data_IF_090244101726
#
_entry.id   IF_090244101726
#
_cell.length_a   1.000
_cell.length_b   1.000
_cell.length_c   1.000
_cell.angle_alpha   90.00
_cell.angle_beta   90.00
_cell.angle_gamma   90.00
#
_symmetry.space_group_name_H-M   'P 1'
#
loop_
_entity.id
_entity.type
_entity.pdbx_description
1 polymer ?
#
# COMPACT_ATOMS: atom_id res chain seq x y z
N UNK A 1 5.78 -4.94 28.70
CA UNK A 1 5.06 -4.66 27.83
C UNK A 1 3.96 -3.59 27.59
N UNK A 2 4.16 -2.34 28.36
CA UNK A 2 2.48 -1.69 28.29
C UNK A 2 2.60 -1.31 26.67
N UNK A 3 1.40 -2.23 26.43
CA UNK A 3 1.16 -1.46 24.87
C UNK A 3 -0.13 -0.64 24.97
N UNK A 4 0.43 0.70 25.03
CA UNK A 4 -0.58 2.18 24.47
C UNK A 4 -1.24 1.54 22.88
N UNK A 5 -2.21 1.27 22.04
CA UNK A 5 -2.45 1.06 21.14
C UNK A 5 -3.47 2.11 20.64
N UNK A 6 -2.97 2.73 19.83
CA UNK A 6 -3.83 3.74 19.17
C UNK A 6 -5.17 3.37 17.81
N UNK A 7 -6.14 4.15 17.99
CA UNK A 7 -7.24 3.76 17.43
C UNK A 7 -7.77 3.66 16.08
N UNK A 8 -8.81 3.26 15.41
CA UNK A 8 -9.40 1.96 14.65
C UNK A 8 -8.71 2.48 12.93
N UNK A 9 -7.98 1.90 12.58
CA UNK A 9 -7.83 2.20 11.10
C UNK A 9 -8.29 1.34 10.01
N UNK A 10 -8.85 1.70 8.93
CA UNK A 10 -9.78 1.36 8.50
C UNK A 10 -9.06 0.93 7.13
N UNK A 11 -8.76 -0.06 6.32
CA UNK A 11 -8.15 -0.47 5.20
C UNK A 11 -9.23 -0.79 4.46
N UNK A 12 -9.96 -0.25 3.26
CA UNK A 12 -10.08 -0.68 2.26
C UNK A 12 -9.57 -1.07 1.00
N UNK A 13 -10.15 -2.29 0.07
CA UNK A 13 -9.56 -2.92 -0.87
C UNK A 13 -10.78 -3.04 -1.44
N UNK A 14 -10.27 -2.57 -2.74
CA UNK A 14 -11.84 -3.06 -3.90
C UNK A 14 -11.34 -4.49 -4.57
N UNK A 15 -12.22 -5.19 -4.63
CA UNK A 15 -12.23 -6.55 -5.25
C UNK A 15 -11.40 -5.94 -6.88
N UNK A 16 -10.45 -6.65 -7.24
CA UNK A 16 -10.04 -6.40 -8.55
C UNK A 16 -11.45 -7.47 -9.55
N UNK A 17 -11.36 -7.16 -10.88
CA UNK A 17 -12.03 -7.52 -12.04
C UNK A 17 -11.15 -8.85 -11.81
N UNK A 18 -12.16 -10.09 -11.96
CA UNK A 18 -11.81 -11.49 -12.51
C UNK A 18 -11.13 -11.43 -13.55
N UNK A 19 -9.84 -11.45 -13.60
CA UNK A 19 -8.91 -11.65 -14.38
C UNK A 19 -7.98 -11.96 -13.86
N UNK A 20 -7.06 -12.91 -14.17
CA UNK A 20 -5.91 -13.88 -13.59
C UNK A 20 -4.73 -12.94 -13.68
N UNK A 21 -4.13 -11.84 -14.29
CA UNK A 21 -3.25 -11.01 -13.77
C UNK A 21 -3.42 -9.86 -13.03
N UNK A 22 -4.90 -9.53 -12.88
CA UNK A 22 -5.47 -8.36 -12.22
C UNK A 22 -4.86 -8.22 -10.90
N UNK A 23 -4.33 -7.76 -9.89
CA UNK A 23 -3.94 -7.81 -8.51
C UNK A 23 -3.89 -6.66 -7.92
N UNK A 24 -4.93 -6.35 -6.79
CA UNK A 24 -5.24 -5.52 -6.03
C UNK A 24 -4.42 -5.42 -4.98
N UNK A 25 -3.69 -4.40 -5.04
CA UNK A 25 -2.51 -4.15 -3.73
C UNK A 25 -2.35 -2.98 -2.43
N UNK A 26 -2.51 -2.98 -1.27
CA UNK A 26 -2.08 -2.05 -0.43
C UNK A 26 -1.21 -2.54 0.38
N UNK A 27 -0.17 -0.92 0.94
CA UNK A 27 0.69 -1.01 1.88
C UNK A 27 0.54 -0.66 3.39
N UNK A 28 0.73 -1.93 4.14
CA UNK A 28 -0.08 -1.63 5.41
C UNK A 28 1.82 -1.25 6.39
N UNK A 29 1.45 0.00 7.16
CA UNK A 29 2.73 -0.09 8.27
C UNK A 29 2.39 -0.90 9.44
N UNK A 30 3.46 -1.63 9.70
CA UNK A 30 3.61 -2.51 11.19
C UNK A 30 4.50 -1.53 11.62
N UNK A 31 4.06 -1.18 12.84
CA UNK A 31 4.66 -0.55 13.99
C UNK A 31 5.58 -1.15 15.09
N UNK A 32 6.41 -1.25 15.17
CA UNK A 32 7.05 -2.44 16.72
C UNK A 32 8.18 -1.80 17.22
N UNK A 33 7.47 -1.33 19.13
CA UNK A 33 7.75 -0.65 19.54
C UNK A 33 8.93 -1.29 21.02
N UNK A 34 9.76 -1.40 20.90
CA UNK A 34 10.91 -2.64 22.06
C UNK A 34 10.90 -1.08 23.23
N UNK A 35 9.88 -1.72 23.97
CA UNK A 35 9.88 -0.93 25.44
C UNK A 35 10.77 -1.28 26.21
N UNK A 36 10.99 -2.51 26.42
CA UNK A 36 12.16 -3.08 26.93
C UNK A 36 13.68 -2.48 27.28
N UNK A 37 14.28 -2.72 28.28
CA UNK A 37 15.43 -1.94 28.41
C UNK A 37 16.68 -2.99 27.91
N UNK A 38 16.88 -3.88 27.05
CA UNK A 38 17.38 -5.07 26.06
C UNK A 38 17.29 -4.56 24.83
N UNK A 39 18.00 -4.60 23.43
CA UNK A 39 17.93 -4.64 22.05
C UNK A 39 17.04 -5.67 21.71
N UNK A 40 16.16 -6.06 21.08
CA UNK A 40 15.24 -7.30 20.41
C UNK A 40 16.18 -7.04 18.90
N UNK A 41 15.59 -8.50 18.33
CA UNK A 41 16.18 -9.09 16.56
C UNK A 41 14.62 -9.05 16.33
N UNK A 42 14.48 -8.32 14.95
CA UNK A 42 12.72 -8.37 14.42
C UNK A 42 13.40 -9.00 13.24
N UNK A 43 12.91 -10.20 12.62
CA UNK A 43 12.60 -10.58 11.41
C UNK A 43 11.30 -10.57 11.30
N UNK A 44 10.29 -9.68 10.26
CA UNK A 44 8.78 -9.75 10.02
C UNK A 44 8.62 -10.91 9.35
N UNK A 45 9.54 -11.23 8.39
CA UNK A 45 9.21 -12.62 7.27
C UNK A 45 8.84 -14.03 8.29
N UNK A 46 9.86 -14.01 9.31
CA UNK A 46 10.05 -15.22 10.47
C UNK A 46 8.72 -14.68 11.42
N UNK A 47 8.85 -13.86 11.91
CA UNK A 47 8.20 -13.81 13.27
C UNK A 47 6.56 -12.78 12.94
N UNK A 48 6.44 -12.27 12.04
CA UNK A 48 5.01 -11.95 11.39
C UNK A 48 3.96 -12.56 10.73
N UNK A 49 2.56 -13.53 11.46
CA UNK A 49 1.76 -13.65 10.44
C UNK A 49 0.16 -13.10 10.58
N UNK A 50 -0.66 -12.76 9.91
CA UNK A 50 -1.74 -11.93 9.65
C UNK A 50 -2.71 -13.36 10.25
N UNK A 51 -3.71 -12.27 10.77
CA UNK A 51 -4.71 -13.71 11.71
C UNK A 51 -6.00 -12.27 11.06
N UNK A 52 -6.98 -13.07 10.13
CA UNK A 52 -7.51 -12.33 9.84
C UNK A 52 -9.61 -13.03 10.57
N UNK A 53 -10.49 -12.35 10.55
CA UNK A 53 -11.58 -12.55 10.96
C UNK A 53 -13.03 -12.37 10.19
N UNK A 54 -14.04 -13.02 10.04
CA UNK A 54 -15.06 -12.33 9.35
C UNK A 54 -16.01 -11.87 10.15
N UNK A 55 -16.72 -11.24 9.29
CA UNK A 55 -18.10 -10.52 10.52
C UNK A 55 -18.81 -11.32 11.08
N UNK A 56 -18.56 -12.06 10.79
CA UNK A 56 -19.45 -13.72 11.16
C UNK A 56 -18.62 -14.52 12.54
N UNK A 57 -17.60 -13.82 13.06
CA UNK A 57 -16.23 -14.82 13.15
C UNK A 57 -15.51 -15.84 12.95
N UNK A 58 -15.62 -16.40 11.68
CA UNK A 58 -14.49 -17.31 11.41
C UNK A 58 -12.97 -16.74 10.84
N UNK A 59 -12.64 -17.79 11.65
CA UNK A 59 -11.00 -17.05 12.08
C UNK A 59 -10.45 -17.91 10.71
N UNK A 60 -9.98 -17.64 9.90
CA UNK A 60 -8.57 -18.01 8.92
C UNK A 60 -7.15 -17.56 9.37
N UNK A 61 -6.44 -18.63 9.30
CA UNK A 61 -5.49 -18.89 9.39
C UNK A 61 -4.20 -18.81 8.43
N UNK A 62 -3.77 -17.69 8.30
CA UNK A 62 -2.15 -17.69 7.40
C UNK A 62 -1.73 -19.12 7.24
N UNK A 63 -1.79 -19.63 6.17
CA UNK A 63 -0.79 -20.55 5.91
C UNK A 63 0.72 -19.94 5.50
N UNK A 64 1.49 -20.78 6.27
CA UNK A 64 2.93 -19.92 5.52
C UNK A 64 2.95 -20.85 4.71
N UNK A 65 3.06 -20.39 3.18
CA UNK A 65 3.63 -20.68 1.62
C UNK A 65 5.31 -21.22 2.43
N UNK A 66 5.95 -22.18 3.54
CA UNK A 66 7.32 -22.62 3.46
C UNK A 66 7.20 -24.03 2.47
N UNK A 67 5.59 -24.32 2.29
CA UNK A 67 5.88 -25.83 1.72
C UNK A 67 5.65 -26.06 -0.10
N UNK A 68 6.46 -25.04 -0.47
CA UNK A 68 6.43 -24.99 -2.14
C UNK A 68 7.81 -24.75 -2.26
N UNK A 69 8.75 -23.89 -1.74
CA UNK A 69 10.25 -24.36 -1.05
C UNK A 69 10.17 -25.58 -0.97
N UNK A 70 10.17 -26.12 -0.08
CA UNK A 70 10.70 -27.72 0.52
C UNK A 70 10.11 -29.06 -0.75
N UNK A 71 8.80 -28.78 -1.89
CA UNK A 71 8.12 -29.45 -2.59
C UNK A 71 9.35 -29.19 -3.93
N UNK A 72 9.93 -27.98 -4.48
CA UNK A 72 10.58 -27.57 -5.53
C UNK A 72 12.17 -28.11 -5.02
N UNK A 73 12.29 -28.20 -3.36
CA UNK A 73 13.84 -28.34 -3.47
C UNK A 73 13.87 -29.86 -3.28
N UNK A 74 12.81 -30.93 -3.26
CA UNK A 74 12.97 -32.31 -2.76
C UNK A 74 13.58 -32.35 -3.82
N UNK A 75 13.47 -32.58 -4.94
CA UNK A 75 13.81 -32.72 -6.44
C UNK A 75 15.55 -32.65 -7.11
N UNK A 76 16.17 -31.88 -6.00
CA UNK A 76 17.74 -31.35 -6.65
C UNK A 76 18.32 -31.64 -5.62
N UNK A 77 19.69 -32.38 -5.89
CA UNK A 77 20.82 -32.52 -4.84
C UNK A 77 21.32 -31.40 -4.26
N UNK A 78 21.73 -30.43 -5.22
CA UNK A 78 22.64 -29.46 -5.23
C UNK A 78 22.28 -27.88 -4.54
N UNK A 79 20.79 -28.19 -5.01
CA UNK A 79 19.71 -27.38 -3.77
C UNK A 79 19.94 -27.44 -2.13
N UNK A 80 20.36 -29.00 -2.03
CA UNK A 80 20.05 -29.18 -0.48
C UNK A 80 21.47 -28.66 -0.15
N UNK A 81 22.06 -28.66 -0.49
CA UNK A 81 23.95 -28.40 -0.29
C UNK A 81 23.42 -26.63 -0.14
N UNK A 82 23.30 -26.27 -1.20
CA UNK A 82 23.12 -24.87 -0.82
C UNK A 82 21.87 -24.60 0.41
N UNK A 83 21.30 -25.19 0.54
CA UNK A 83 20.19 -24.53 2.04
C UNK A 83 21.24 -25.20 3.15
N UNK A 84 21.87 -25.51 3.11
CA UNK A 84 23.13 -25.41 4.40
C UNK A 84 23.66 -24.30 4.42
N UNK A 85 24.07 -23.50 3.62
CA UNK A 85 25.07 -22.35 3.25
C UNK A 85 23.39 -21.22 3.59
N UNK A 86 22.69 -21.10 2.76
CA UNK A 86 21.56 -20.19 3.01
C UNK A 86 20.92 -20.33 4.53
N UNK A 87 20.68 -21.25 4.81
CA UNK A 87 20.64 -21.42 6.66
C UNK A 87 21.47 -20.61 7.32
N UNK A 88 22.88 -20.79 7.11
CA UNK A 88 23.90 -20.22 7.64
C UNK A 88 23.48 -18.14 7.28
N UNK A 89 23.48 -18.39 6.34
CA UNK A 89 23.01 -16.71 5.73
C UNK A 89 21.72 -16.24 6.48
N UNK A 90 20.78 -17.17 6.43
CA UNK A 90 19.44 -17.39 7.00
C UNK A 90 18.69 -16.21 8.05
N UNK A 91 20.37 -15.97 9.34
CA UNK A 91 20.45 -15.53 10.25
C UNK A 91 20.75 -14.20 10.36
N UNK A 92 21.27 -13.17 9.22
CA UNK A 92 21.63 -12.36 8.56
C UNK A 92 20.32 -10.79 8.74
N UNK A 93 19.28 -11.71 8.49
CA UNK A 93 17.91 -10.73 8.26
C UNK A 93 17.07 -9.88 9.58
N UNK A 94 17.58 -10.14 10.54
CA UNK A 94 17.22 -9.33 12.06
C UNK A 94 17.24 -8.25 11.77
N UNK A 95 16.29 -7.02 12.06
CA UNK A 95 16.68 -5.66 12.44
C UNK A 95 17.10 -5.94 13.88
N UNK A 96 17.96 -5.29 14.18
CA UNK A 96 18.56 -4.62 15.57
C UNK A 96 17.58 -3.70 15.75
N UNK A 97 16.28 -3.92 17.16
CA UNK A 97 15.97 -2.96 17.55
C UNK A 97 16.51 -2.57 18.72
N UNK A 98 17.22 -0.96 18.79
CA UNK A 98 17.72 -0.58 20.19
C UNK A 98 16.61 -0.71 21.34
N UNK A 99 17.35 -0.64 22.64
CA UNK A 99 16.17 -0.61 23.79
C UNK A 99 15.65 0.78 23.95
N UNK A 100 14.24 0.80 24.14
CA UNK A 100 13.35 1.92 23.98
C UNK A 100 13.39 2.86 22.39
N UNK A 101 13.21 1.98 21.64
CA UNK A 101 13.32 2.56 19.92
C UNK A 101 12.28 1.18 19.31
N UNK A 102 12.27 2.14 18.10
CA UNK A 102 10.74 1.62 17.29
C UNK A 102 11.29 1.24 15.59
N UNK A 103 11.20 0.07 15.23
CA UNK A 103 11.02 0.26 13.56
C UNK A 103 9.35 0.04 13.09
N UNK A 104 9.51 0.78 12.14
CA UNK A 104 7.98 0.38 11.26
C UNK A 104 8.23 -0.18 9.98
N UNK A 105 7.93 -1.17 9.45
CA UNK A 105 7.63 -2.05 8.68
C UNK A 105 6.67 -1.64 7.30
N UNK A 106 6.79 -1.81 5.93
CA UNK A 106 5.23 -2.01 5.34
C UNK A 106 5.35 -3.25 4.62
N UNK A 107 4.04 -3.95 5.08
CA UNK A 107 3.88 -4.88 4.32
C UNK A 107 2.25 -5.29 2.98
N UNK A 108 3.11 -5.71 1.94
CA UNK A 108 2.23 -5.23 0.76
C UNK A 108 1.24 -6.69 0.90
N UNK A 109 -0.02 -6.24 1.51
CA UNK A 109 -1.60 -6.56 1.17
C UNK A 109 -1.90 -6.92 -0.21
N UNK A 110 -2.14 -8.01 -1.27
CA UNK A 110 -2.19 -7.88 -2.21
C UNK A 110 -3.76 -9.38 -2.30
N UNK A 111 -4.64 -8.61 -3.17
CA UNK A 111 -5.95 -9.28 -3.36
C UNK A 111 -6.21 -9.80 -4.62
N UNK A 112 -6.11 -11.01 -5.07
CA UNK A 112 -6.30 -11.68 -6.73
C UNK A 112 -7.35 -12.89 -6.59
N UNK A 113 -7.54 -13.06 -8.18
CA UNK A 113 -8.73 -14.15 -8.06
C UNK A 113 -7.57 -15.88 -8.67
N UNK A 114 -8.14 -16.58 -8.27
CA UNK A 114 -7.28 -17.29 -8.30
C UNK A 114 -8.36 -18.88 -8.41
N UNK A 115 -8.32 -19.58 -9.41
CA UNK A 115 -9.64 -20.76 -9.01
C UNK A 115 -10.86 -20.60 -8.69
N UNK A 116 -11.07 -19.01 -9.35
CA UNK A 116 -12.68 -18.71 -9.20
C UNK A 116 -12.85 -18.13 -7.50
N UNK A 117 -12.29 -18.05 -6.68
CA UNK A 117 -11.43 -17.95 -5.51
C UNK A 117 -11.09 -16.52 -5.07
N UNK A 118 -11.62 -15.49 -4.49
CA UNK A 118 -10.51 -14.80 -4.02
C UNK A 118 -9.66 -15.15 -2.81
N UNK A 119 -8.22 -14.65 -3.26
CA UNK A 119 -7.44 -14.35 -1.94
C UNK A 119 -6.88 -13.68 -1.41
N UNK A 120 -5.99 -13.44 -0.99
CA UNK A 120 -5.15 -12.46 -0.14
C UNK A 120 -3.80 -12.98 0.13
N UNK A 121 -2.67 -12.70 -0.21
CA UNK A 121 -1.46 -12.20 0.28
C UNK A 121 -0.87 -11.37 0.89
N UNK A 122 -0.11 -11.67 1.98
CA UNK A 122 1.15 -10.89 2.52
C UNK A 122 2.11 -10.71 2.53
N UNK A 123 2.90 -10.39 1.78
CA UNK A 123 4.41 -9.56 1.66
C UNK A 123 4.74 -9.43 2.64
N UNK A 124 5.64 -10.31 3.61
CA UNK A 124 6.20 -9.62 4.79
C UNK A 124 7.89 -8.42 4.57
N UNK A 125 7.89 -8.62 3.83
CA UNK A 125 9.57 -8.07 3.44
C UNK A 125 9.94 -8.10 1.81
N UNK A 126 9.82 -6.53 1.51
CA UNK A 126 10.61 -6.65 0.04
C UNK A 126 12.26 -7.35 0.10
N UNK A 127 12.74 -8.08 0.57
CA UNK A 127 14.05 -8.54 0.29
C UNK A 127 14.69 -8.65 -0.98
N UNK A 128 15.59 -8.05 -1.25
CA UNK A 128 16.07 -7.95 -2.49
C UNK A 128 16.75 -9.55 -2.52
N UNK A 129 16.83 -10.60 -2.36
CA UNK A 129 17.78 -11.51 -1.90
C UNK A 129 17.69 -11.92 -3.70
N UNK A 130 18.50 -11.40 -4.31
CA UNK A 130 18.36 -12.16 -5.73
C UNK A 130 19.63 -13.25 -5.67
N UNK A 131 19.03 -14.49 -4.91
CA UNK A 131 19.57 -15.59 -5.03
C UNK A 131 19.62 -16.25 -6.12
N UNK A 132 20.53 -16.25 -6.90
CA UNK A 132 20.27 -16.99 -8.31
C UNK A 132 19.31 -16.48 -9.63
N UNK A 133 19.30 -15.33 -9.25
CA UNK A 133 17.85 -14.30 -10.00
C UNK A 133 16.37 -15.39 -9.71
N UNK A 134 16.20 -16.11 -8.41
CA UNK A 134 14.68 -16.23 -7.77
C UNK A 134 14.48 -15.20 -6.90
N UNK A 135 13.63 -14.68 -6.97
CA UNK A 135 13.27 -13.66 -6.33
C UNK A 135 12.09 -14.76 -5.18
N UNK A 136 12.62 -15.58 -4.05
CA UNK A 136 11.17 -16.00 -3.39
C UNK A 136 10.91 -14.97 -2.29
N UNK A 137 9.96 -14.11 -2.28
CA UNK A 137 9.15 -13.44 -1.22
C UNK A 137 8.53 -14.03 -0.06
N UNK A 138 8.53 -14.21 0.90
CA UNK A 138 7.86 -15.08 1.90
C UNK A 138 6.71 -14.55 1.88
N UNK A 139 5.32 -15.28 1.93
CA UNK A 139 4.33 -14.46 1.90
C UNK A 139 3.32 -15.63 3.05
N UNK A 140 2.03 -14.89 3.06
CA UNK A 140 1.42 -15.55 4.26
C UNK A 140 -0.09 -15.60 2.38
N UNK A 141 -0.73 -16.45 2.57
CA UNK A 141 -1.92 -16.97 2.41
C UNK A 141 -3.14 -17.10 2.67
N UNK A 142 -4.21 -16.60 2.41
CA UNK A 142 -5.70 -16.93 3.06
C UNK A 142 -6.29 -17.11 1.92
N UNK A 143 -7.32 -17.90 1.88
CA UNK A 143 -7.77 -18.41 0.56
C UNK A 143 -9.52 -18.30 1.11
N UNK A 144 -10.30 -18.26 0.12
CA UNK A 144 -11.84 -18.26 -0.17
C UNK A 144 -12.34 -16.74 0.70
N UNK A 145 -12.13 -15.99 0.39
CA UNK A 145 -12.69 -14.35 0.86
C UNK A 145 -13.69 -14.14 0.21
N UNK A 146 -14.36 -13.64 0.91
CA UNK A 146 -15.96 -13.16 0.05
C UNK A 146 -16.04 -11.80 0.35
N UNK A 147 -16.78 -10.94 -0.56
CA UNK A 147 -16.79 -9.29 0.01
C UNK A 147 -17.74 -8.83 1.32
N UNK A 148 -16.75 -8.80 2.04
CA UNK A 148 -17.51 -8.55 3.47
C UNK A 148 -16.61 -7.94 4.21
N UNK A 149 -16.77 -7.38 5.30
CA UNK A 149 -15.80 -6.61 6.58
C UNK A 149 -15.57 -7.92 7.34
N UNK A 150 -14.56 -7.35 7.54
CA UNK A 150 -13.31 -8.21 8.45
C UNK A 150 -12.36 -7.58 9.40
N UNK A 151 -11.83 -8.65 10.59
CA UNK A 151 -11.00 -7.94 11.31
C UNK A 151 -9.82 -8.33 11.00
N UNK A 152 -8.70 -7.80 11.25
CA UNK A 152 -7.54 -8.55 11.18
C UNK A 152 -6.48 -8.17 12.20
N UNK A 153 -5.14 -8.56 12.43
CA UNK A 153 -4.01 -8.26 13.28
C UNK A 153 -2.90 -8.89 13.27
N UNK A 154 -1.71 -8.64 13.13
CA UNK A 154 -0.23 -9.74 13.23
C UNK A 154 -0.18 -10.56 14.41
N UNK A 155 0.14 -11.44 14.39
CA UNK A 155 0.74 -12.23 14.99
C UNK A 155 2.09 -12.18 15.35
N UNK A 156 3.03 -11.78 16.64
CA UNK A 156 4.73 -12.22 16.67
C UNK A 156 5.00 -12.84 17.46
N UNK A 157 5.77 -13.89 17.05
CA UNK A 157 6.15 -15.19 17.57
C UNK A 157 7.93 -14.98 17.92
N UNK A 158 7.95 -14.48 18.67
CA UNK A 158 9.05 -14.00 19.61
C UNK A 158 10.04 -15.07 19.68
N UNK A 159 11.42 -15.29 18.98
CA UNK A 159 11.92 -16.80 19.41
C UNK A 159 13.02 -16.14 19.93
N UNK A 160 13.35 -16.85 21.70
CA UNK A 160 14.72 -16.27 21.95
C UNK A 160 15.33 -17.94 22.12
N UNK A 161 16.81 -17.52 21.23
CA UNK A 161 17.77 -18.65 21.52
C UNK A 161 17.41 -19.27 22.61
N UNK A 162 17.80 -19.00 23.83
CA UNK A 162 18.37 -18.91 25.35
C UNK A 162 16.97 -19.93 26.18
N UNK A 163 15.70 -19.81 25.44
CA UNK A 163 14.37 -20.08 26.37
C UNK A 163 13.98 -21.57 25.68
N UNK A 164 13.99 -22.73 26.99
CA UNK A 164 13.06 -24.05 26.44
C UNK A 164 11.57 -23.50 26.28
N UNK A 165 11.26 -22.11 26.82
CA UNK A 165 9.46 -21.95 27.17
C UNK A 165 8.92 -22.02 25.51
N UNK A 166 8.24 -22.71 25.90
CA UNK A 166 7.12 -22.17 24.18
C UNK A 166 6.74 -20.53 24.28
N UNK A 167 7.63 -20.21 23.07
CA UNK A 167 7.21 -18.55 22.86
C UNK A 167 5.56 -18.16 23.01
N UNK A 168 5.33 -17.01 23.88
CA UNK A 168 3.89 -16.72 24.05
C UNK A 168 3.92 -15.60 22.61
N UNK A 169 2.65 -15.83 22.04
CA UNK A 169 2.87 -14.95 20.71
C UNK A 169 2.27 -13.38 21.50
N UNK A 170 2.63 -12.72 20.54
CA UNK A 170 2.46 -11.09 21.43
C UNK A 170 1.89 -10.41 19.60
N UNK A 171 0.19 -10.12 20.13
CA UNK A 171 -0.91 -9.76 18.93
C UNK A 171 -0.66 -8.27 18.85
N UNK A 172 -1.10 -7.71 17.93
CA UNK A 172 -1.92 -6.49 17.77
C UNK A 172 -3.10 -6.50 17.82
N UNK A 173 -3.47 -5.40 18.23
CA UNK A 173 -4.96 -5.28 17.98
C UNK A 173 -5.88 -5.34 16.66
N UNK A 174 -6.78 -5.77 16.96
CA UNK A 174 -7.68 -5.95 15.55
C UNK A 174 -7.80 -4.46 15.01
N UNK A 175 -7.73 -4.51 13.75
CA UNK A 175 -8.00 -3.57 12.95
C UNK A 175 -9.24 -4.12 11.57
N UNK A 176 -9.96 -2.70 11.39
CA UNK A 176 -11.14 -3.25 10.22
C UNK A 176 -10.73 -2.91 9.03
N UNK A 177 -11.23 -4.36 8.24
CA UNK A 177 -10.64 -4.27 6.68
C UNK A 177 -11.90 -4.59 6.15
N UNK A 178 -11.85 -4.11 5.32
CA UNK A 178 -13.49 -3.80 4.19
C UNK A 178 -12.62 -4.71 2.26
N UNK A 179 -13.29 -5.31 2.40
CA UNK A 179 -12.97 -6.37 0.84
C UNK A 179 -14.54 -5.84 -0.10
N UNK A 180 -14.59 -4.26 -0.98
CA UNK A 180 -15.64 -4.09 -1.55
C UNK A 180 -15.95 -4.21 -2.65
N UNK A 181 -17.03 -4.42 -3.27
CA UNK A 181 -17.09 -4.32 -4.54
C UNK A 181 -17.03 -3.28 -5.07
N UNK A 182 -16.22 -2.56 -6.42
CA UNK A 182 -16.71 -1.18 -6.76
C UNK A 182 -18.11 -0.88 -7.24
N UNK A 183 -18.65 0.66 -6.68
CA UNK A 183 -19.82 1.05 -7.01
C UNK A 183 -20.69 0.19 -8.10
N UNK A 184 -21.86 0.03 -8.15
CA UNK A 184 -22.56 -0.28 -9.51
C UNK A 184 -23.05 0.63 -10.42
N UNK A 185 -23.07 1.87 -9.54
CA UNK A 185 -23.41 3.01 -10.97
C UNK A 185 -22.27 3.86 -11.74
N UNK A 186 -20.75 3.60 -10.58
CA UNK A 186 -19.85 3.85 -11.16
C UNK A 186 -18.70 2.82 -10.58
N UNK A 187 -18.26 2.27 -11.68
CA UNK A 187 -17.12 1.22 -11.46
C UNK A 187 -15.82 1.71 -11.24
N UNK A 188 -15.26 2.65 -11.76
CA UNK A 188 -13.94 3.68 -11.16
C UNK A 188 -14.28 3.75 -9.45
N UNK A 189 -15.31 3.64 -8.34
CA UNK A 189 -15.68 4.41 -7.41
C UNK A 189 -15.44 3.02 -6.06
N UNK A 190 -15.28 3.06 -4.91
CA UNK A 190 -15.59 2.66 -3.77
C UNK A 190 -16.61 3.73 -3.19
N UNK A 191 -16.93 3.18 -1.97
CA UNK A 191 -18.32 3.72 -1.38
C UNK A 191 -17.60 2.98 -0.36
N UNK A 192 -17.64 3.84 0.89
CA UNK A 192 -17.56 3.50 2.89
C UNK A 192 -18.34 4.47 3.37
N UNK A 193 -19.03 3.68 4.19
CA UNK A 193 -19.73 5.27 5.33
C UNK A 193 -20.39 6.10 4.76
N UNK A 194 -21.08 6.42 2.96
CA UNK A 194 -21.84 7.34 2.53
C UNK A 194 -20.60 7.99 2.05
N UNK A 195 -19.27 7.61 1.83
CA UNK A 195 -18.05 8.67 1.69
C UNK A 195 -17.30 8.12 -0.11
N UNK A 196 -17.66 8.46 -1.10
CA UNK A 196 -17.39 7.77 -2.39
C UNK A 196 -16.30 8.46 -2.78
N UNK A 197 -15.18 7.54 -3.17
CA UNK A 197 -14.04 7.65 -3.66
C UNK A 197 -13.45 7.10 -5.27
N UNK A 198 -13.23 7.92 -5.58
CA UNK A 198 -13.04 7.87 -7.52
C UNK A 198 -11.64 8.12 -8.07
N UNK A 199 -11.22 7.25 -8.84
CA UNK A 199 -9.91 7.69 -9.61
C UNK A 199 -10.46 8.62 -11.38
N UNK A 200 -10.56 9.54 -11.27
CA UNK A 200 -10.49 10.22 -12.83
C UNK A 200 -9.11 10.13 -13.48
N UNK A 201 -9.48 9.72 -14.86
CA UNK A 201 -8.90 9.87 -15.54
C UNK A 201 -9.06 10.76 -17.06
N UNK A 202 -9.06 11.56 -17.70
CA UNK A 202 -8.90 12.72 -18.70
C UNK A 202 -8.06 12.83 -19.38
N UNK A 203 -7.81 12.55 -20.63
CA UNK A 203 -8.32 11.54 -21.72
C UNK A 203 -7.75 10.54 -21.27
N UNK A 204 -8.52 9.03 -21.11
CA UNK A 204 -8.16 7.69 -21.01
C UNK A 204 -7.12 7.30 -22.14
N UNK A 205 -7.13 7.62 -23.31
CA UNK A 205 -6.02 7.80 -24.58
C UNK A 205 -4.72 8.95 -24.52
N UNK A 206 -4.08 8.96 -23.95
CA UNK A 206 -2.83 9.72 -24.70
C UNK A 206 -1.38 9.41 -25.73
N UNK A 207 -1.03 10.58 -26.41
CA UNK A 207 -0.57 10.31 -27.43
C UNK A 207 0.97 10.78 -26.65
N UNK A 208 1.88 9.81 -26.83
CA UNK A 208 3.46 9.67 -26.37
C UNK A 208 3.88 11.26 -26.94
N UNK A 209 4.65 12.46 -25.96
CA UNK A 209 5.28 13.09 -26.87
C UNK A 209 6.26 13.23 -27.81
N UNK A 210 6.99 13.31 -28.87
CA UNK A 210 8.06 13.42 -29.08
C UNK A 210 9.08 13.78 -28.38
N UNK A 211 10.55 12.52 -28.96
CA UNK A 211 11.46 12.96 -28.24
C UNK A 211 12.45 14.18 -28.02
N UNK A 212 11.79 15.06 -28.47
CA UNK A 212 12.40 16.18 -28.51
C UNK A 212 12.64 16.72 -27.82
N UNK A 213 13.42 17.57 -26.97
CA UNK A 213 14.05 17.60 -25.35
C UNK A 213 13.20 19.05 -24.99
N UNK A 214 12.13 18.02 -23.95
CA UNK A 214 11.52 18.67 -22.69
C UNK A 214 10.34 19.10 -23.33
N UNK A 215 9.68 18.23 -24.64
CA UNK A 215 7.97 18.56 -24.61
C UNK A 215 7.27 17.67 -23.40
N UNK A 216 6.49 18.09 -22.56
CA UNK A 216 5.43 17.12 -21.43
C UNK A 216 4.21 17.57 -22.03
N UNK A 217 3.28 16.47 -21.83
CA UNK A 217 2.42 16.23 -21.83
C UNK A 217 1.70 15.88 -20.69
N UNK A 218 0.48 17.52 -20.43
CA UNK A 218 0.23 17.10 -18.86
C UNK A 218 -1.25 15.79 -19.42
N UNK A 219 -1.66 15.07 -18.09
CA UNK A 219 -2.17 14.67 -18.03
C UNK A 219 -3.42 14.89 -17.01
N UNK A 220 -4.74 15.02 -17.36
CA UNK A 220 -5.15 15.07 -15.73
C UNK A 220 -5.61 13.30 -15.55
N UNK A 221 -5.08 13.22 -14.27
CA UNK A 221 -5.27 12.16 -13.32
C UNK A 221 -5.46 12.82 -12.01
N UNK A 222 -6.56 12.41 -11.38
CA UNK A 222 -7.12 12.37 -10.32
C UNK A 222 -7.87 12.12 -9.17
N UNK A 223 -8.10 12.55 -8.20
CA UNK A 223 -9.29 11.27 -7.22
C UNK A 223 -10.28 12.57 -6.31
N UNK A 224 -11.58 12.23 -6.82
CA UNK A 224 -12.45 12.51 -6.45
C UNK A 224 -13.66 12.05 -5.47
N UNK A 225 -13.58 12.65 -4.37
CA UNK A 225 -14.14 12.76 -3.41
C UNK A 225 -15.88 12.77 -2.73
N UNK A 226 -16.76 12.17 -3.04
CA UNK A 226 -17.86 12.25 -2.53
C UNK A 226 -18.63 12.21 -1.15
N UNK A 227 -18.81 13.25 -0.81
CA UNK A 227 -19.79 13.19 0.59
C UNK A 227 -21.14 13.08 0.54
N UNK A 228 -21.76 11.71 0.76
CA UNK A 228 -23.05 11.58 0.36
C UNK A 228 -24.02 11.48 1.89
N UNK A 229 -23.34 11.68 2.93
CA UNK A 229 -23.69 11.75 4.51
C UNK A 229 -24.29 13.28 5.12
N UNK A 230 -24.79 13.57 5.69
CA UNK A 230 -25.23 14.51 6.84
C UNK A 230 -24.23 15.13 7.28
N UNK A 231 -23.14 14.35 7.21
CA UNK A 231 -22.13 15.67 8.55
C UNK A 231 -20.79 15.73 6.98
N UNK A 232 -20.33 17.34 7.61
CA UNK A 232 -19.26 17.76 6.95
C UNK A 232 -17.57 16.99 7.30
N UNK A 233 -17.09 16.95 6.36
CA UNK A 233 -15.73 16.36 6.48
C UNK A 233 -14.54 16.91 5.87
N UNK A 234 -14.06 16.70 6.66
CA UNK A 234 -12.45 17.32 6.20
C UNK A 234 -11.43 16.66 5.89
N UNK A 235 -10.87 16.35 4.71
CA UNK A 235 -9.82 15.42 3.90
C UNK A 235 -8.79 15.94 4.00
N UNK A 236 -7.52 14.99 4.37
CA UNK A 236 -6.16 15.06 4.04
C UNK A 236 -5.58 14.92 2.90
N UNK A 237 -5.27 15.77 1.85
CA UNK A 237 -4.77 15.78 0.51
C UNK A 237 -3.32 15.89 0.57
N UNK A 238 -2.68 16.47 1.76
CA UNK A 238 -1.04 16.22 1.84
C UNK A 238 -0.63 14.93 2.31
N UNK A 239 0.59 14.60 0.85
CA UNK A 239 1.02 13.66 0.98
C UNK A 239 0.37 12.24 1.54
N UNK A 240 -0.83 12.22 1.06
CA UNK A 240 -1.72 11.11 1.29
C UNK A 240 -2.28 10.65 -0.02
N UNK A 241 -2.12 11.35 -0.95
CA UNK A 241 -2.57 10.32 -2.42
C UNK A 241 -1.57 9.49 -3.36
N UNK A 242 -1.33 8.16 -2.66
CA UNK A 242 -0.22 7.75 -3.41
C UNK A 242 -1.01 6.99 -4.65
N UNK A 243 -0.24 7.41 -5.89
CA UNK A 243 -0.56 7.00 -6.97
C UNK A 243 0.08 5.88 -7.38
N UNK A 244 -0.77 4.77 -8.01
CA UNK A 244 -0.21 3.29 -8.18
C UNK A 244 -0.60 3.17 -9.94
N UNK A 245 0.62 2.81 -10.53
CA UNK A 245 0.42 2.50 -11.96
C UNK A 245 1.10 0.72 -12.37
N UNK A 246 0.36 0.06 -13.18
CA UNK A 246 0.76 -0.94 -13.57
C UNK A 246 0.80 -1.81 -15.25
N UNK A 247 1.23 -2.46 -15.46
CA UNK A 247 1.06 -3.11 -16.72
C UNK A 247 -0.22 -4.29 -16.54
N UNK A 248 -0.94 -4.32 -17.62
CA UNK A 248 -2.28 -5.38 -17.89
C UNK A 248 -1.79 -6.45 -17.59
N UNK A 249 -0.43 -7.26 -17.57
CA UNK A 249 -0.03 -8.21 -16.93
C UNK A 249 -0.12 -8.45 -15.64
N UNK A 250 -0.27 -7.24 -14.94
CA UNK A 250 0.11 -7.32 -12.74
C UNK A 250 1.47 -6.71 -12.93
N UNK A 251 2.78 -6.67 -13.51
CA UNK A 251 3.71 -5.84 -13.37
C UNK A 251 4.38 -4.56 -12.98
N UNK A 252 4.65 -4.48 -11.96
CA UNK A 252 4.69 -3.23 -11.15
C UNK A 252 5.47 -2.23 -12.14
N UNK A 253 5.07 -0.85 -12.57
CA UNK A 253 6.56 -0.11 -13.27
C UNK A 253 7.36 0.21 -11.92
N UNK A 254 8.51 0.67 -12.27
CA UNK A 254 9.74 1.54 -11.25
C UNK A 254 9.06 2.53 -10.66
N UNK A 255 8.81 2.53 -9.98
CA UNK A 255 8.75 4.28 -9.15
C UNK A 255 9.85 4.28 -8.55
N UNK A 256 10.43 5.51 -8.56
CA UNK A 256 11.26 6.72 -7.97
C UNK A 256 10.18 7.59 -7.48
N UNK A 257 11.11 8.03 -6.18
CA UNK A 257 10.47 9.18 -5.37
C UNK A 257 11.44 10.50 -5.38
N UNK A 258 11.30 11.52 -5.55
CA UNK A 258 12.67 12.67 -5.68
C UNK A 258 11.52 14.20 -4.95
N UNK A 259 12.70 14.66 -4.23
CA UNK A 259 12.18 16.18 -3.58
C UNK A 259 12.93 16.94 -3.56
N UNK A 260 12.49 18.22 -4.31
CA UNK A 260 13.25 19.33 -3.99
C UNK A 260 13.07 20.46 -3.48
N UNK A 261 12.13 20.47 -2.55
CA UNK A 261 11.96 20.75 -0.76
C UNK A 261 10.69 20.45 -0.35
N UNK A 262 11.03 20.00 0.59
CA UNK A 262 9.84 19.41 1.78
C UNK A 262 8.96 21.10 1.57
N UNK A 263 7.62 21.01 1.60
CA UNK A 263 6.52 22.20 1.71
C UNK A 263 5.70 21.55 3.47
N UNK A 264 5.83 22.85 4.20
CA UNK A 264 4.81 22.68 5.20
C UNK A 264 3.31 22.12 4.67
N UNK A 265 2.68 21.86 5.10
CA UNK A 265 0.91 21.88 5.31
C UNK A 265 0.28 22.53 5.59
N UNK A 266 -0.55 23.27 4.28
CA UNK A 266 -1.61 24.57 4.38
C UNK A 266 -2.98 23.83 4.15
N UNK A 267 -3.56 25.17 4.61
CA UNK A 267 -5.19 24.81 4.71
C UNK A 267 -5.59 24.40 3.06
N UNK A 268 -5.52 24.17 2.60
CA UNK A 268 -5.63 24.00 1.16
C UNK A 268 -5.57 22.31 0.63
N UNK A 269 -4.38 21.78 1.80
CA UNK A 269 -4.95 20.80 1.67
C UNK A 269 -5.37 20.22 2.68
N UNK A 270 -6.41 20.94 3.27
CA UNK A 270 -7.48 20.17 3.92
C UNK A 270 -8.93 20.95 3.92
N UNK A 271 -9.50 20.37 2.72
CA UNK A 271 -10.83 20.68 2.19
C UNK A 271 -11.31 20.41 2.83
N UNK A 272 -13.03 21.30 3.27
CA UNK A 272 -13.84 20.79 3.99
C UNK A 272 -15.27 20.60 2.97
N UNK A 273 -15.75 19.27 2.91
CA UNK A 273 -16.57 18.84 2.00
C UNK A 273 -18.00 18.45 2.78
N UNK A 274 -18.55 19.20 2.15
CA UNK A 274 -20.23 19.34 3.07
C UNK A 274 -20.95 18.44 2.59
N UNK A 275 -22.41 17.95 3.10
CA UNK A 275 -23.49 17.03 2.54
C UNK A 275 -24.06 17.02 1.29
N UNK A 276 -23.57 15.69 0.34
CA UNK A 276 -23.63 16.17 -1.16
C UNK A 276 -22.64 17.04 -1.94
N UNK A 277 -22.05 17.27 -1.68
CA UNK A 277 -20.64 18.04 -2.18
C UNK A 277 -19.67 17.13 -2.66
N UNK A 278 -19.04 17.46 -3.56
CA UNK A 278 -17.87 16.90 -4.13
C UNK A 278 -16.40 17.64 -3.92
N UNK A 279 -15.63 17.04 -4.00
CA UNK A 279 -14.04 17.34 -4.33
C UNK A 279 -13.04 16.81 -4.97
N UNK A 280 -12.67 17.33 -6.84
CA UNK A 280 -11.50 16.88 -7.22
C UNK A 280 -10.40 17.25 -6.61
N UNK A 281 -9.12 16.13 -7.18
CA UNK A 281 -7.54 16.83 -6.67
C UNK A 281 -6.50 16.23 -7.78
N UNK A 282 -6.73 17.05 -8.25
CA UNK A 282 -6.07 16.68 -9.82
C UNK A 282 -4.03 16.52 -9.33
N UNK A 283 -3.66 16.03 -9.09
CA UNK A 283 -2.08 16.30 -8.98
C UNK A 283 -1.26 16.46 -10.21
N UNK A 284 -0.36 17.77 -10.38
CA UNK A 284 0.29 18.24 -11.72
C UNK A 284 1.04 16.72 -11.78
N UNK A 285 0.31 16.09 -13.34
CA UNK A 285 0.83 14.98 -13.67
C UNK A 285 1.38 14.90 -15.50
N UNK A 286 2.48 14.76 -15.20
CA UNK A 286 2.90 14.89 -16.95
C UNK A 286 3.56 13.67 -17.32
N UNK A 287 3.21 13.13 -18.95
CA UNK A 287 4.07 12.47 -19.45
C UNK A 287 5.74 13.06 -20.28
N UNK A 288 6.42 12.38 -20.26
CA UNK A 288 7.64 13.19 -20.43
C UNK A 288 9.03 11.98 -20.49
N UNK A 289 9.75 12.52 -21.83
CA UNK A 289 10.93 11.54 -22.03
C UNK A 289 12.03 12.41 -20.68
N UNK A 290 12.75 11.58 -20.43
CA UNK A 290 13.81 11.98 -19.24
C UNK A 290 15.10 10.85 -19.41
N UNK A 291 16.09 11.27 -19.29
CA UNK A 291 17.33 10.41 -19.61
C UNK A 291 17.03 9.50 -20.66
N UNK A 292 16.49 9.95 -21.89
CA UNK A 292 15.88 8.54 -22.98
C UNK A 292 14.96 7.45 -22.35
N UNK A 293 14.30 7.90 -21.38
CA UNK A 293 13.11 6.90 -20.91
C UNK A 293 12.08 7.76 -20.84
N UNK A 294 10.76 7.48 -21.29
CA UNK A 294 9.63 7.77 -21.46
C UNK A 294 8.90 7.34 -19.49
N UNK A 295 8.57 8.51 -19.55
CA UNK A 295 8.47 8.72 -18.11
C UNK A 295 6.92 9.41 -17.83
N UNK A 296 6.09 8.85 -16.67
CA UNK A 296 4.77 9.43 -15.90
C UNK A 296 5.71 10.37 -14.39
N UNK A 297 5.63 11.14 -14.49
CA UNK A 297 6.08 12.49 -13.60
C UNK A 297 4.37 13.12 -12.75
N UNK A 298 4.34 12.69 -11.35
CA UNK A 298 3.17 13.15 -10.38
C UNK A 298 3.83 13.91 -9.41
N UNK A 299 2.96 15.04 -9.50
CA UNK A 299 3.64 16.23 -8.15
C UNK A 299 3.10 15.44 -7.06
N UNK A 300 3.89 15.48 -5.51
CA UNK A 300 3.46 15.30 -4.56
C UNK A 300 3.24 16.69 -4.03
N UNK A 301 1.87 17.06 -2.88
CA UNK A 301 1.71 17.85 -2.36
C UNK A 301 2.87 18.72 -1.39
N UNK A 302 3.41 17.37 -0.76
CA UNK A 302 4.89 17.95 0.17
C UNK A 302 6.07 18.55 -0.55
N UNK A 303 5.83 18.91 -1.61
CA UNK A 303 6.81 19.52 -2.54
C UNK A 303 7.63 18.75 -3.20
N UNK A 304 7.76 16.94 -4.22
CA UNK A 304 8.11 16.18 -4.23
C UNK A 304 7.31 15.75 -5.73
N UNK A 305 8.09 14.87 -6.50
CA UNK A 305 7.62 14.13 -7.49
C UNK A 305 7.66 12.48 -7.46
N UNK A 306 6.89 11.67 -7.77
CA UNK A 306 7.09 10.27 -8.20
C UNK A 306 7.21 10.19 -9.38
N UNK A 307 8.25 9.55 -10.32
CA UNK A 307 8.59 9.02 -11.48
C UNK A 307 8.52 7.62 -11.32
N UNK A 308 7.20 7.03 -12.63
CA UNK A 308 7.21 5.99 -13.12
C UNK A 308 7.50 5.71 -14.50
N UNK A 309 9.10 4.87 -14.74
CA UNK A 309 9.73 5.27 -15.95
C UNK A 309 9.95 3.77 -16.59
N UNK A 310 10.47 3.99 -17.35
CA UNK A 310 10.36 2.59 -18.80
C UNK A 310 8.93 2.35 -19.34
N UNK A 311 8.11 3.31 -19.20
CA UNK A 311 6.54 3.30 -20.08
C UNK A 311 7.33 2.73 -21.50
N UNK A 312 6.34 2.08 -22.00
CA UNK A 312 6.10 2.03 -23.12
C UNK A 312 4.75 1.73 -23.88
N UNK A 313 4.44 1.87 -25.11
CA UNK A 313 3.24 2.06 -25.99
C UNK A 313 2.15 1.20 -25.33
N UNK A 314 1.11 1.42 -25.71
CA UNK A 314 0.30 0.24 -24.62
C UNK A 314 -0.72 0.51 -23.78
N UNK A 315 -1.36 -0.90 -22.83
CA UNK A 315 -2.22 -0.50 -21.45
C UNK A 315 -1.58 -0.30 -20.45
N UNK A 316 -2.16 0.52 -19.74
CA UNK A 316 -1.95 0.22 -17.82
C UNK A 316 -3.45 0.50 -17.78
N UNK A 317 -2.73 0.10 -16.08
CA UNK A 317 -4.31 0.09 -14.61
C UNK A 317 -3.30 1.09 -14.31
N UNK A 318 -4.33 2.10 -13.85
CA UNK A 318 -3.81 2.94 -12.87
C UNK A 318 -5.03 3.14 -11.52
N UNK A 319 -4.69 3.57 -10.63
CA UNK A 319 -5.16 4.20 -9.34
C UNK A 319 -4.63 4.89 -8.72
N UNK A 320 -5.94 5.51 -7.54
CA UNK A 320 -4.93 6.20 -5.87
C UNK A 320 -5.47 5.32 -5.02
N UNK A 321 -4.45 5.51 -4.29
CA UNK A 321 -4.35 5.39 -3.17
C UNK A 321 -4.51 6.67 -1.25
N UNK A 322 -5.32 6.24 -0.92
CA UNK A 322 -5.98 7.45 -0.12
C UNK A 322 -5.35 7.05 0.85
N UNK A 323 -4.37 7.52 1.53
CA UNK A 323 -3.54 6.86 3.14
C UNK A 323 -3.56 8.31 3.86
N UNK A 324 -4.38 8.11 4.81
CA UNK A 324 -4.61 8.84 5.92
C UNK A 324 -3.39 8.63 6.77
N UNK A 325 -2.17 9.41 7.46
CA UNK A 325 -1.40 8.70 8.64
C UNK A 325 -1.78 9.10 9.84
N UNK A 326 -1.95 10.68 9.95
CA UNK A 326 -1.89 11.30 11.28
C UNK A 326 -3.86 11.83 11.68
N UNK A 327 -4.40 11.81 12.81
CA UNK A 327 -5.35 12.66 13.16
C UNK A 327 -5.43 13.85 13.55
N UNK A 328 -4.52 14.52 13.15
CA UNK A 328 -3.81 16.18 13.52
C UNK A 328 -3.04 16.08 12.67
N UNK A 329 -3.07 17.57 12.12
CA UNK A 329 -2.27 18.46 11.52
C UNK A 329 -1.33 19.29 12.26
N UNK A 330 0.21 20.26 12.21
CA UNK A 330 0.63 21.18 12.73
C UNK A 330 0.63 22.07 11.97
N UNK A 331 0.25 23.20 11.91
CA UNK A 331 0.03 24.01 11.04
C UNK A 331 0.74 25.54 11.30
N UNK A 332 1.44 25.71 10.43
CA UNK A 332 2.71 26.57 10.57
C UNK A 332 1.45 28.26 10.51
N UNK A 333 1.42 29.11 11.79
CA UNK A 333 0.61 29.82 11.35
C UNK A 333 1.67 30.91 10.73
N UNK A 334 1.01 31.65 9.74
CA UNK A 334 1.71 33.10 8.88
C UNK A 334 2.00 33.66 9.47
N UNK A 335 1.21 34.43 11.24
CA UNK A 335 0.68 35.61 12.30
C UNK A 335 2.01 35.50 13.19
N UNK A 336 2.77 34.81 12.91
CA UNK A 336 3.78 34.80 14.65
C UNK A 336 3.16 34.09 15.07
N UNK A 337 1.70 33.53 15.56
CA UNK A 337 1.05 33.01 16.65
C UNK A 337 1.61 31.46 17.00
N UNK A 338 2.43 31.56 16.69
CA UNK A 338 3.08 29.51 17.13
C UNK A 338 2.51 28.68 15.75
N UNK A 339 2.64 27.60 16.12
CA UNK A 339 2.36 26.37 15.56
C UNK A 339 0.80 25.75 16.06
N UNK A 340 -0.59 26.09 15.38
CA UNK A 340 -1.28 24.81 16.05
C UNK A 340 -1.83 23.76 15.30
N UNK A 341 -2.28 23.33 16.64
CA UNK A 341 -2.93 21.56 15.98
C UNK A 341 -4.33 21.44 15.09
N UNK A 342 -4.35 21.17 13.98
CA UNK A 342 -5.99 21.30 13.28
C UNK A 342 -6.42 19.73 13.71
N UNK A 343 -7.68 19.15 14.11
CA UNK A 343 -7.04 17.99 14.38
C UNK A 343 -8.79 17.27 13.16
N UNK A 344 -8.21 16.17 12.34
CA UNK A 344 -8.85 15.76 11.30
C UNK A 344 -10.02 14.49 11.04
N UNK A 345 -11.10 15.15 11.18
CA UNK A 345 -12.47 14.30 11.49
C UNK A 345 -12.66 13.43 11.39
N UNK A 346 -12.14 13.04 9.74
CA UNK A 346 -12.50 11.92 8.80
C UNK A 346 -11.98 11.01 9.28
N UNK A 347 -11.94 9.51 9.38
CA UNK A 347 -11.35 8.11 10.39
C UNK A 347 -10.30 8.06 10.74
N UNK A 348 -10.16 8.31 11.26
CA UNK A 348 -8.37 7.64 12.15
C UNK A 348 -7.59 6.84 10.85
N UNK A 349 -6.26 7.04 10.80
CA UNK A 349 -5.75 5.99 10.22
C UNK A 349 -6.26 5.51 9.47
N UNK A 350 -6.42 5.97 7.99
CA UNK A 350 -7.25 5.32 6.72
C UNK A 350 -6.63 4.97 5.39
N UNK A 351 -6.63 4.11 4.92
CA UNK A 351 -5.93 3.32 3.42
C UNK A 351 -7.16 3.05 2.55
N UNK A 352 -7.67 3.83 1.80
CA UNK A 352 -8.65 3.40 0.58
C UNK A 352 -7.92 3.42 -0.49
N UNK A 353 -7.74 2.36 -1.43
CA UNK A 353 -7.83 2.31 -2.57
C UNK A 353 -9.05 2.59 -3.38
N UNK A 354 -8.54 3.00 -4.42
CA UNK A 354 -9.80 2.93 -5.70
C UNK A 354 -9.71 1.73 -6.87
N UNK A 355 -10.54 1.34 -7.51
CA UNK A 355 -10.56 0.75 -8.32
C UNK A 355 -9.56 0.84 -9.62
N UNK A 356 -9.07 -0.39 -9.99
CA UNK A 356 -8.32 0.28 -11.48
C UNK A 356 -8.89 0.86 -12.69
N UNK A 357 -8.68 2.26 -12.97
CA UNK A 357 -8.98 2.88 -14.50
C UNK A 357 -7.86 2.50 -15.91
N UNK A 358 -7.99 2.20 -16.88
CA UNK A 358 -7.32 2.01 -17.85
C UNK A 358 -7.09 3.51 -18.61
N UNK A 359 -5.41 3.38 -18.78
CA UNK A 359 -5.02 4.17 -19.60
C UNK A 359 -4.37 3.69 -20.51
N UNK A 360 -4.29 4.53 -22.36
CA UNK A 360 -3.73 3.76 -23.14
C UNK A 360 -2.59 4.51 -24.34
N UNK A 361 -1.20 4.16 -23.78
CA UNK A 361 -0.49 5.30 -23.94
C UNK A 361 -0.31 4.87 -25.26
N UNK A 362 -0.12 5.94 -26.67
CA UNK A 362 -0.61 5.81 -28.34
C UNK A 362 0.74 6.10 -28.85
N UNK A 363 1.49 5.50 -29.39
CA UNK A 363 3.08 5.93 -30.47
C UNK A 363 2.34 7.47 -30.99
N UNK A 364 2.69 8.58 -31.23
CA UNK A 364 2.95 9.59 -32.23
C UNK A 364 2.93 8.81 -33.62
N UNK A 365 1.59 9.38 -34.86
CA UNK A 365 1.91 8.84 -36.00
C UNK A 365 2.80 9.49 -36.71
N UNK A 366 3.77 10.61 -36.22
CA UNK A 366 5.15 11.16 -37.21
C UNK A 366 6.55 10.14 -37.56
#
# INVERSE_FOLDING_TARGET
>A
MTNKIWQKILILIPIPQKQYSIKSSVDIDISFDNNSIFPCYFNPAKSCFPEIISSHGQVFKSNLADNTLRNYIQTNWLTRRYLTITQLLKDINYNLIPAKDGISIAITAKIFWQDNKLNIEFYLYESHYNLLGLHIKPYCSIENLIPEKYRFRFNYLHRTKISNRKPRPVATTYKSFYLVNPSKSNPNAVEIDGIQFETILSPTSIIIPGKEENIETSVDIGMKITNQTLTAFEFDFFDTLIFQIIKIDGQTIRKDASSNALQSPQERHYPLVKPGESITFFPNTKLLWFNNELCLKTAIESGGFYYFYNLQPGEYLIRFVYRKKNNFVKMRSNRNTGDYIKPLQWLDRTIIATPFVKLYLLKSDK
#
